data_IF_093938165234
#
_entry.id   IF_093938165234
#
_cell.length_a   1.000
_cell.length_b   1.000
_cell.length_c   1.000
_cell.angle_alpha   90.00
_cell.angle_beta   90.00
_cell.angle_gamma   90.00
#
_symmetry.space_group_name_H-M   'P 1'
#
loop_
_entity.id
_entity.type
_entity.pdbx_description
1 polymer ?
#
# COMPACT_ATOMS: atom_id res chain seq x y z
N UNK A 1 -11.33 -1.77 -4.78
CA UNK A 1 -10.11 -0.23 -4.77
C UNK A 1 -10.69 0.75 -3.99
N UNK A 2 -12.59 0.69 -3.81
CA UNK A 2 -13.33 1.49 -2.58
C UNK A 2 -12.48 1.96 -1.50
N UNK A 3 -11.73 0.62 -0.44
CA UNK A 3 -11.26 0.93 0.31
C UNK A 3 -9.89 1.71 0.95
N UNK A 4 -9.25 1.80 -0.52
CA UNK A 4 -8.32 2.56 -0.39
C UNK A 4 -8.99 3.94 -0.57
N UNK A 5 -9.29 4.18 -1.58
CA UNK A 5 -10.43 5.72 -1.50
C UNK A 5 -10.92 6.29 -0.18
N UNK A 6 -11.61 5.13 0.19
CA UNK A 6 -12.23 5.34 0.99
C UNK A 6 -10.91 6.07 2.67
N UNK A 7 -10.21 6.00 2.45
CA UNK A 7 -8.61 6.27 3.71
C UNK A 7 -8.81 7.90 3.00
N UNK A 8 -8.47 7.82 1.44
CA UNK A 8 -8.23 9.70 1.47
C UNK A 8 -9.52 10.02 1.40
N UNK A 9 -10.81 9.89 1.51
CA UNK A 9 -11.92 10.56 1.37
C UNK A 9 -12.35 10.57 3.12
N UNK A 10 -11.78 10.03 4.11
CA UNK A 10 -12.18 9.90 5.50
C UNK A 10 -11.78 10.90 6.06
N UNK A 11 -12.66 12.09 6.55
CA UNK A 11 -12.38 13.18 7.58
C UNK A 11 -11.94 13.55 8.77
N UNK A 12 -11.56 11.81 9.49
CA UNK A 12 -11.14 11.70 10.77
C UNK A 12 -9.27 11.32 10.38
N UNK A 13 -8.87 11.07 9.00
CA UNK A 13 -7.58 11.09 8.55
C UNK A 13 -6.95 12.25 8.20
N UNK A 14 -5.57 12.70 8.16
CA UNK A 14 -5.30 13.23 7.65
C UNK A 14 -4.13 12.29 6.46
N UNK A 15 -3.97 13.12 5.53
CA UNK A 15 -2.55 12.70 4.79
C UNK A 15 -1.45 12.27 5.33
N UNK A 16 -1.02 12.78 6.67
CA UNK A 16 -0.23 12.51 7.72
C UNK A 16 -0.27 10.82 8.15
N UNK A 17 -1.21 10.34 7.82
CA UNK A 17 -1.63 8.96 8.73
C UNK A 17 -1.33 7.85 7.85
N UNK A 18 -1.65 7.97 6.58
CA UNK A 18 -1.61 7.45 5.51
C UNK A 18 -0.41 8.00 4.36
N UNK A 19 0.08 8.29 4.40
CA UNK A 19 0.78 9.20 3.31
C UNK A 19 0.45 8.95 1.61
N UNK A 20 -0.57 8.84 1.29
CA UNK A 20 -1.48 8.20 0.02
C UNK A 20 -1.72 9.68 -0.82
N UNK A 21 -1.62 10.07 -1.60
CA UNK A 21 -2.45 10.85 -2.80
C UNK A 21 -3.46 10.06 -3.71
N UNK A 22 -3.97 11.12 -4.59
CA UNK A 22 -5.04 10.62 -5.19
C UNK A 22 -4.49 9.76 -6.35
N UNK A 23 -3.26 10.10 -7.26
CA UNK A 23 -2.39 10.34 -7.99
C UNK A 23 -2.56 8.28 -7.22
N UNK A 24 -1.68 8.14 -6.15
CA UNK A 24 -1.23 6.70 -6.02
C UNK A 24 -2.56 5.53 -6.22
N UNK A 25 -3.68 6.09 -6.51
CA UNK A 25 -4.92 5.06 -6.99
C UNK A 25 -5.17 5.11 -8.61
N UNK A 26 -4.75 5.90 -9.04
CA UNK A 26 -4.78 5.89 -10.68
C UNK A 26 -4.98 4.49 -11.26
N UNK A 27 -5.28 4.11 -12.14
CA UNK A 27 -4.96 3.36 -12.89
C UNK A 27 -3.68 2.96 -13.81
N UNK A 28 -3.72 4.11 -14.44
CA UNK A 28 -2.33 4.06 -15.00
C UNK A 28 -0.94 4.88 -14.36
N UNK A 29 -1.15 5.10 -12.93
CA UNK A 29 0.02 5.35 -11.92
C UNK A 29 0.45 4.13 -11.26
N UNK A 30 -0.91 2.79 -12.00
CA UNK A 30 -0.31 1.51 -11.02
C UNK A 30 0.52 0.28 -11.12
N UNK A 31 1.26 1.06 -12.06
CA UNK A 31 2.49 0.07 -12.11
C UNK A 31 4.08 0.95 -11.94
N UNK A 32 3.64 2.27 -11.17
CA UNK A 32 4.40 2.73 -10.36
C UNK A 32 4.94 2.28 -9.42
N UNK A 33 6.43 1.75 -9.56
CA UNK A 33 6.78 1.08 -8.18
C UNK A 33 6.83 1.97 -6.79
N UNK A 34 6.75 3.29 -6.87
CA UNK A 34 6.31 4.16 -5.31
C UNK A 34 5.27 4.12 -5.16
N UNK A 35 4.11 4.34 -6.41
CA UNK A 35 2.79 4.22 -5.80
C UNK A 35 2.37 2.92 -4.77
N UNK A 36 3.48 1.94 -5.83
CA UNK A 36 2.84 0.29 -5.37
C UNK A 36 3.81 -0.05 -3.55
N UNK A 37 4.66 0.85 -3.36
CA UNK A 37 5.30 1.11 -2.09
C UNK A 37 4.52 1.68 -1.46
N UNK A 38 3.98 3.25 -1.72
CA UNK A 38 3.01 3.80 -0.17
C UNK A 38 1.53 3.04 0.04
N UNK A 39 0.78 2.36 -0.87
CA UNK A 39 -0.35 1.45 -0.61
C UNK A 39 0.20 0.12 0.12
N UNK A 40 1.30 -0.32 0.15
CA UNK A 40 1.66 -1.26 0.74
C UNK A 40 2.61 -1.05 2.03
N UNK A 41 1.98 0.49 2.78
CA UNK A 41 2.85 0.63 3.57
C UNK A 41 2.42 0.66 4.89
N UNK A 42 2.78 0.35 6.13
CA UNK A 42 2.57 -0.53 7.85
C UNK A 42 1.42 0.59 8.28
N UNK A 43 1.09 1.81 7.49
CA UNK A 43 0.39 2.52 8.08
C UNK A 43 -1.09 2.19 7.23
N UNK A 44 -1.02 2.43 6.00
CA UNK A 44 -2.08 1.99 5.04
C UNK A 44 -2.44 -0.01 5.58
N UNK A 45 -1.85 -0.41 5.52
CA UNK A 45 -2.12 -1.55 6.27
C UNK A 45 -2.80 -1.80 7.46
N UNK A 46 -2.37 -1.03 8.66
CA UNK A 46 -3.11 -0.97 9.83
C UNK A 46 -4.69 -0.31 9.62
N UNK A 47 -4.43 0.88 8.88
CA UNK A 47 -5.53 1.32 8.97
C UNK A 47 -6.69 0.41 7.89
N UNK A 48 -5.89 -0.18 6.98
CA UNK A 48 -7.60 -0.66 6.34
C UNK A 48 -8.21 -1.94 7.64
N UNK A 49 -7.08 -2.65 7.93
CA UNK A 49 -7.85 -3.48 9.08
C UNK A 49 -8.78 -3.43 10.16
N UNK A 50 -9.10 -2.07 10.50
CA UNK A 50 -10.07 -1.17 11.33
C UNK A 50 -11.37 -1.38 10.43
N UNK A 51 -11.33 -1.90 9.35
CA UNK A 51 -13.05 -2.04 8.78
C UNK A 51 -12.96 -3.63 8.29
N UNK A 52 -13.85 -3.88 9.33
CA UNK A 52 -14.22 -5.79 8.97
C UNK A 52 -14.03 -6.38 7.62
N UNK A 53 -14.71 -5.34 6.62
CA UNK A 53 -14.94 -5.52 5.31
C UNK A 53 -13.75 -5.38 4.21
N UNK A 54 -12.62 -5.33 5.09
CA UNK A 54 -11.53 -5.01 4.08
C UNK A 54 -10.24 -6.34 4.03
N UNK A 55 -10.24 -7.09 4.53
CA UNK A 55 -9.71 -8.29 4.48
C UNK A 55 -9.08 -8.67 3.41
N UNK A 56 -9.84 -8.83 2.20
CA UNK A 56 -9.55 -9.23 1.04
C UNK A 56 -8.90 -7.96 0.23
N UNK A 57 -9.12 -6.75 0.66
CA UNK A 57 -8.02 -5.96 0.17
C UNK A 57 -6.62 -5.61 1.09
N UNK A 58 -6.63 -6.29 2.21
CA UNK A 58 -5.80 -6.23 2.99
C UNK A 58 -4.82 -7.44 2.38
N UNK A 59 -5.44 -8.49 2.01
CA UNK A 59 -4.56 -9.94 1.66
C UNK A 59 -3.66 -9.63 0.12
N UNK A 60 -4.55 -8.62 -0.58
CA UNK A 60 -4.16 -8.57 -1.72
C UNK A 60 -2.96 -7.37 -1.49
N UNK A 61 -2.96 -6.28 -0.77
CA UNK A 61 -1.81 -5.21 -0.69
C UNK A 61 -0.76 -5.77 0.06
N UNK A 62 -0.99 -7.08 0.64
CA UNK A 62 -0.27 -8.01 2.01
C UNK A 62 1.00 -8.61 0.60
N UNK A 63 -0.03 -9.15 -0.41
CA UNK A 63 0.97 -10.29 -1.65
C UNK A 63 1.89 -9.34 -2.17
N UNK A 64 0.64 -8.26 -2.54
CA UNK A 64 1.91 -7.23 -3.31
C UNK A 64 2.84 -6.45 -2.67
N UNK A 65 2.98 -5.96 -1.34
CA UNK A 65 3.93 -6.01 -0.36
C UNK A 65 5.14 -7.23 -0.59
N UNK A 66 4.55 -8.53 -0.39
CA UNK A 66 5.81 -9.21 -0.53
C UNK A 66 6.18 -9.49 -2.12
N UNK A 67 5.37 -9.30 -3.32
CA UNK A 67 6.18 -9.65 -4.78
C UNK A 67 7.11 -8.20 -4.31
N UNK A 68 7.07 -7.03 -4.23
CA UNK A 68 7.88 -6.14 -3.91
C UNK A 68 9.45 -6.06 -2.96
N UNK A 69 8.95 -7.04 -1.89
CA UNK A 69 10.24 -7.32 -1.31
C UNK A 69 11.22 -7.89 -1.68
N UNK A 70 10.59 -9.00 -2.35
CA UNK A 70 10.89 -10.38 -3.17
C UNK A 70 11.90 -9.80 -4.66
N UNK A 71 11.33 -8.45 -5.10
CA UNK A 71 12.01 -7.89 -6.26
C UNK A 71 13.43 -7.04 -5.50
N UNK A 72 12.99 -6.38 -4.54
CA UNK A 72 14.25 -5.25 -3.67
C UNK A 72 15.42 -6.58 -3.59
N UNK A 73 15.30 -7.77 -2.36
CA UNK A 73 15.66 -8.27 -2.62
C UNK A 73 16.60 -9.27 -3.20
N UNK A 74 17.50 -8.94 -3.97
CA UNK A 74 19.36 -9.90 -3.97
C UNK A 74 20.30 -8.67 -4.20
N UNK A 75 20.28 -8.36 -3.45
CA UNK A 75 21.95 -7.53 -2.65
C UNK A 75 22.38 -7.24 -1.64
N UNK A 76 22.06 -8.94 -0.56
CA UNK A 76 23.10 -9.21 0.85
C UNK A 76 23.17 -10.51 0.35
N UNK A 77 24.04 -11.06 -0.74
CA UNK A 77 25.07 -11.82 -0.75
C UNK A 77 26.13 -11.04 -1.63
N UNK A 78 26.96 -10.50 -1.23
CA UNK A 78 28.52 -9.95 -1.37
C UNK A 78 28.98 -10.93 -0.65
N UNK A 79 29.52 -12.43 -1.23
CA UNK A 79 30.73 -13.33 -0.99
C UNK A 79 31.73 -12.13 -1.26
N UNK A 80 32.31 -11.49 -0.23
CA UNK A 80 33.34 -11.19 0.04
C UNK A 80 34.56 -11.67 1.29
#
# INVERSE_FOLDING_TARGET
MGHLQQLLDNVQLTRLDHELTQSDLKPTDRQNFRSCLRITSCDVLNLITRDDNSNATYMYLKLIKFIIFSYIEPTTSNEE
#
